data_IF_550186285703
#
_entry.id   IF_550186285703
#
_cell.length_a   1.000
_cell.length_b   1.000
_cell.length_c   1.000
_cell.angle_alpha   90.00
_cell.angle_beta   90.00
_cell.angle_gamma   90.00
#
_symmetry.space_group_name_H-M   'P 1'
#
loop_
_entity.id
_entity.type
_entity.pdbx_description
1 polymer ?
#
# COMPACT_ATOMS: atom_id res chain seq x y z
N UNK A 1 46.05 -16.84 1.26
CA UNK A 1 45.98 -15.72 0.89
C UNK A 1 45.33 -15.87 -0.48
N UNK A 2 44.65 -16.62 -0.84
CA UNK A 2 44.00 -16.64 -2.23
C UNK A 2 41.97 -16.24 -2.19
N UNK A 3 41.60 -16.43 -1.18
CA UNK A 3 39.94 -16.43 -0.82
C UNK A 3 39.29 -15.22 -0.58
N UNK A 4 40.05 -13.66 -0.60
CA UNK A 4 39.50 -12.84 -0.47
C UNK A 4 39.75 -12.03 -1.51
N UNK A 5 40.29 -12.12 -2.61
CA UNK A 5 40.17 -11.76 -4.34
C UNK A 5 38.66 -12.75 -4.96
N UNK A 6 38.61 -13.33 -5.02
CA UNK A 6 37.62 -14.11 -5.40
C UNK A 6 35.75 -13.33 -4.78
N UNK A 7 36.01 -12.89 -3.66
CA UNK A 7 34.37 -13.08 -3.38
C UNK A 7 34.07 -10.81 -3.83
N UNK A 8 35.54 -10.73 -3.83
CA UNK A 8 35.25 -8.94 -4.44
C UNK A 8 35.00 -9.08 -5.69
N UNK A 9 35.81 -10.17 -6.89
CA UNK A 9 35.66 -9.92 -8.00
C UNK A 9 33.73 -10.14 -8.47
N UNK A 10 33.30 -11.75 -7.35
CA UNK A 10 31.73 -11.73 -7.32
C UNK A 10 30.81 -10.61 -7.34
N UNK A 11 31.14 -9.87 -5.91
CA UNK A 11 30.75 -8.45 -6.25
C UNK A 11 30.37 -7.30 -6.85
N UNK A 12 31.30 -7.14 -7.59
CA UNK A 12 31.78 -6.68 -8.41
C UNK A 12 30.91 -6.85 -10.07
N UNK A 13 30.78 -8.48 -10.18
CA UNK A 13 30.13 -8.71 -11.06
C UNK A 13 28.50 -9.14 -11.17
N UNK A 14 28.26 -9.63 -9.53
CA UNK A 14 26.69 -8.96 -8.99
C UNK A 14 26.00 -7.78 -9.26
N UNK A 15 27.14 -6.54 -8.83
CA UNK A 15 26.71 -5.08 -8.68
C UNK A 15 26.33 -5.00 -10.27
N UNK A 16 27.47 -5.27 -11.13
CA UNK A 16 27.17 -4.84 -12.40
C UNK A 16 25.96 -5.44 -13.16
N UNK A 17 25.79 -6.54 -13.40
CA UNK A 17 24.61 -7.14 -13.51
C UNK A 17 23.45 -6.73 -13.09
N UNK A 18 23.20 -6.22 -11.85
CA UNK A 18 22.24 -5.71 -11.48
C UNK A 18 21.68 -4.22 -11.90
N UNK A 19 22.61 -3.12 -11.98
CA UNK A 19 22.59 -2.23 -12.99
C UNK A 19 22.37 -2.37 -14.04
N UNK A 20 23.15 -3.25 -15.25
CA UNK A 20 22.29 -3.50 -16.61
C UNK A 20 21.09 -3.83 -16.32
N UNK A 21 20.36 -4.49 -15.38
CA UNK A 21 18.70 -5.02 -15.15
C UNK A 21 18.38 -4.20 -14.93
N UNK A 22 18.52 -3.01 -14.38
CA UNK A 22 17.92 -1.39 -13.75
C UNK A 22 17.92 -1.11 -15.06
N UNK A 23 18.77 -0.96 -16.42
CA UNK A 23 18.56 -0.15 -17.13
C UNK A 23 18.00 -0.65 -18.68
N UNK A 24 17.29 -1.70 -18.24
CA UNK A 24 16.74 -2.02 -19.40
C UNK A 24 14.93 -2.72 -19.12
N UNK A 25 14.26 -1.80 -19.79
CA UNK A 25 13.06 -1.79 -19.84
C UNK A 25 12.90 -3.40 -20.24
N UNK A 26 11.92 -3.73 -19.54
CA UNK A 26 11.81 -5.21 -19.12
C UNK A 26 11.68 -5.99 -20.81
N UNK A 27 12.32 -6.22 -21.40
CA UNK A 27 11.78 -6.77 -22.20
C UNK A 27 10.85 -7.93 -22.16
N UNK A 28 10.17 -8.36 -23.60
CA UNK A 28 9.34 -9.59 -23.18
C UNK A 28 9.81 -10.74 -23.25
N UNK A 29 11.16 -10.80 -23.43
CA UNK A 29 12.04 -12.07 -22.98
C UNK A 29 12.63 -12.65 -21.42
N UNK A 30 12.30 -11.35 -20.66
CA UNK A 30 12.48 -11.67 -19.57
C UNK A 30 11.37 -12.42 -18.53
N UNK A 31 9.91 -12.68 -19.47
CA UNK A 31 8.85 -12.99 -19.14
C UNK A 31 9.57 -14.66 -19.19
N UNK A 32 10.12 -15.27 -19.92
CA UNK A 32 11.24 -16.66 -19.71
C UNK A 32 11.63 -16.90 -18.80
N UNK A 33 12.23 -15.94 -18.23
CA UNK A 33 13.38 -16.06 -16.81
C UNK A 33 13.18 -15.40 -15.87
N UNK A 34 11.78 -14.55 -15.46
CA UNK A 34 11.42 -14.01 -14.66
C UNK A 34 11.10 -14.72 -13.35
N UNK A 35 10.89 -16.12 -13.35
CA UNK A 35 10.80 -17.16 -12.04
C UNK A 35 12.53 -16.78 -11.79
N UNK A 36 13.16 -17.77 -12.63
CA UNK A 36 14.55 -17.55 -12.61
C UNK A 36 15.12 -16.45 -11.51
N UNK A 37 15.01 -15.12 -12.32
CA UNK A 37 15.53 -13.97 -11.44
C UNK A 37 14.82 -13.59 -10.43
N UNK A 38 13.98 -13.70 -10.11
CA UNK A 38 13.37 -13.67 -8.83
C UNK A 38 13.96 -14.33 -7.62
N UNK A 39 13.87 -15.75 -8.58
CA UNK A 39 14.86 -17.11 -7.44
C UNK A 39 16.47 -17.00 -6.94
N UNK A 40 17.19 -16.16 -8.04
CA UNK A 40 18.58 -15.86 -7.85
C UNK A 40 18.48 -14.53 -6.83
N UNK A 41 17.77 -13.44 -6.90
CA UNK A 41 17.77 -12.20 -6.50
C UNK A 41 17.03 -12.49 -4.95
N UNK A 42 16.19 -13.36 -4.22
CA UNK A 42 15.48 -13.93 -3.36
C UNK A 42 16.84 -14.56 -2.48
N UNK A 43 17.62 -15.73 -3.08
CA UNK A 43 18.75 -16.13 -2.79
C UNK A 43 20.04 -15.33 -2.32
N UNK A 44 20.23 -14.24 -3.56
CA UNK A 44 21.32 -12.99 -2.85
C UNK A 44 20.88 -12.49 -1.57
N UNK A 45 19.48 -12.53 -1.31
CA UNK A 45 18.91 -11.44 -0.02
C UNK A 45 18.98 -12.52 0.97
N UNK A 46 19.08 -13.69 1.19
CA UNK A 46 18.91 -14.85 2.16
C UNK A 46 19.63 -14.84 2.98
N UNK A 47 21.66 -14.83 2.90
CA UNK A 47 22.34 -14.58 3.86
C UNK A 47 22.79 -13.36 4.70
N UNK A 48 22.58 -13.95 5.69
CA UNK A 48 23.29 -12.85 6.97
C UNK A 48 23.64 -11.68 7.05
N UNK A 49 25.12 -11.80 6.24
CA UNK A 49 26.24 -11.26 5.92
C UNK A 49 26.42 -10.89 4.27
N UNK A 50 25.78 -10.49 3.70
CA UNK A 50 25.59 -9.62 2.59
C UNK A 50 26.76 -7.99 2.24
N UNK A 51 27.52 -7.80 1.43
CA UNK A 51 27.59 -6.53 1.08
C UNK A 51 26.13 -5.55 0.93
N UNK A 52 26.55 -4.45 1.68
CA UNK A 52 25.00 -3.63 1.82
C UNK A 52 25.07 -2.97 0.52
N UNK A 53 25.66 -2.99 -0.65
CA UNK A 53 25.30 -2.01 -1.47
C UNK A 53 24.63 -3.71 -2.39
N UNK A 54 25.22 -4.93 -2.33
CA UNK A 54 24.35 -5.58 -3.69
C UNK A 54 23.09 -5.80 -2.88
N UNK A 55 23.05 -5.81 -1.62
CA UNK A 55 21.58 -6.13 -0.54
C UNK A 55 20.59 -4.78 -1.20
N UNK A 56 21.04 -3.46 -0.90
CA UNK A 56 20.73 -2.65 -1.96
C UNK A 56 19.95 -2.56 -3.08
N UNK A 57 20.92 -3.10 -3.91
CA UNK A 57 20.83 -3.16 -5.41
C UNK A 57 19.20 -4.70 -5.46
N UNK A 58 19.83 -5.60 -5.52
CA UNK A 58 18.93 -6.87 -5.32
C UNK A 58 17.41 -6.32 -4.93
N UNK A 59 17.09 -5.86 -3.18
CA UNK A 59 15.81 -5.30 -3.31
C UNK A 59 15.60 -4.28 -4.04
N UNK A 60 16.06 -2.94 -4.75
CA UNK A 60 15.85 -2.48 -5.86
C UNK A 60 15.12 -3.05 -6.69
N UNK A 61 16.01 -4.22 -7.85
CA UNK A 61 15.85 -4.78 -8.43
C UNK A 61 13.92 -5.68 -8.21
N UNK A 62 14.43 -6.32 -7.16
CA UNK A 62 13.00 -6.89 -6.93
C UNK A 62 11.74 -5.69 -6.86
N UNK A 63 11.92 -4.69 -6.29
CA UNK A 63 10.65 -3.65 -6.08
C UNK A 63 10.34 -3.40 -7.49
N UNK A 64 11.44 -3.24 -8.38
CA UNK A 64 11.30 -2.88 -9.93
C UNK A 64 10.58 -4.01 -10.88
N UNK A 65 10.95 -5.49 -10.39
CA UNK A 65 10.25 -6.65 -10.83
C UNK A 65 8.49 -6.85 -10.77
N UNK A 66 8.69 -6.41 -9.29
CA UNK A 66 7.24 -6.82 -9.00
C UNK A 66 6.35 -5.65 -9.35
N UNK A 67 6.74 -4.51 -9.70
CA UNK A 67 5.64 -3.41 -9.77
C UNK A 67 5.51 -3.73 -11.31
N UNK A 68 5.73 -4.30 -12.49
CA UNK A 68 5.98 -4.31 -14.06
C UNK A 68 5.51 -5.82 -14.33
N UNK A 69 4.74 -6.67 -13.30
CA UNK A 69 4.33 -7.79 -13.61
C UNK A 69 2.68 -7.73 -13.32
N UNK A 70 2.20 -8.84 -14.05
CA UNK A 70 0.69 -9.38 -13.25
C UNK A 70 0.58 -10.22 -12.32
N UNK A 71 -0.67 -10.09 -11.78
CA UNK A 71 -0.74 -10.99 -10.71
C UNK A 71 -0.58 -12.20 -10.42
N UNK A 72 -0.68 -13.18 -11.82
CA UNK A 72 -0.47 -14.08 -11.78
C UNK A 72 1.30 -14.84 -11.34
N UNK A 73 1.77 -13.84 -11.56
CA UNK A 73 3.75 -13.78 -11.65
C UNK A 73 3.69 -13.59 -10.25
N UNK A 74 3.11 -12.16 -9.59
CA UNK A 74 3.06 -11.81 -8.68
C UNK A 74 2.88 -13.29 -7.38
N UNK A 75 2.00 -13.90 -7.66
CA UNK A 75 1.40 -15.20 -6.85
C UNK A 75 2.75 -15.94 -6.70
N UNK A 76 2.90 -16.37 -8.16
CA UNK A 76 4.08 -17.34 -8.06
C UNK A 76 5.56 -16.76 -7.44
N UNK A 77 5.60 -15.23 -7.45
CA UNK A 77 6.82 -14.76 -6.41
C UNK A 77 6.73 -14.67 -5.04
N UNK A 78 5.50 -14.27 -4.87
CA UNK A 78 5.30 -15.03 -3.40
C UNK A 78 5.57 -15.92 -2.93
N UNK A 79 4.72 -17.22 -3.68
CA UNK A 79 5.21 -18.72 -3.33
C UNK A 79 5.93 -19.01 -3.09
N UNK A 80 7.27 -18.06 -3.83
CA UNK A 80 9.12 -18.26 -3.75
C UNK A 80 9.36 -17.81 -2.42
N UNK A 81 8.78 -17.47 -1.39
CA UNK A 81 9.48 -16.69 -0.80
C UNK A 81 9.38 -15.40 -0.16
N UNK A 82 8.78 -14.45 -1.28
CA UNK A 82 9.42 -13.72 -1.44
C UNK A 82 9.41 -12.44 -0.43
N UNK A 83 7.49 -12.76 0.37
CA UNK A 83 7.40 -12.00 1.73
C UNK A 83 7.46 -12.13 2.43
N UNK A 84 7.91 -13.53 2.96
CA UNK A 84 8.72 -13.64 4.11
C UNK A 84 10.53 -13.03 3.91
N UNK A 85 11.01 -12.94 2.88
CA UNK A 85 12.19 -12.60 2.79
C UNK A 85 12.09 -10.89 2.68
N UNK A 86 11.38 -10.54 2.05
CA UNK A 86 11.30 -8.69 2.85
C UNK A 86 10.88 -8.60 4.13
N UNK A 87 9.97 -9.18 4.70
CA UNK A 87 9.66 -8.77 6.17
C UNK A 87 10.75 -9.66 7.02
N UNK A 88 11.64 -10.81 6.82
CA UNK A 88 13.12 -11.05 7.33
C UNK A 88 14.03 -9.68 7.40
N UNK A 89 14.15 -8.92 5.90
CA UNK A 89 15.18 -7.76 5.97
C UNK A 89 14.24 -6.46 6.42
N UNK A 90 13.03 -6.12 6.80
CA UNK A 90 12.26 -5.42 7.59
C UNK A 90 12.74 -5.51 9.05
N UNK A 91 12.43 -6.55 9.52
CA UNK A 91 12.61 -7.11 10.63
C UNK A 91 14.55 -6.97 11.50
N UNK A 92 15.00 -7.12 10.48
CA UNK A 92 16.43 -7.10 10.93
C UNK A 92 16.89 -5.40 11.03
N UNK A 93 16.65 -4.54 9.81
CA UNK A 93 16.89 -3.13 9.65
C UNK A 93 16.41 -2.69 10.96
N UNK A 94 15.03 -3.23 11.33
CA UNK A 94 14.43 -2.69 12.68
C UNK A 94 15.36 -2.83 13.81
N UNK A 95 15.51 -4.17 14.46
CA UNK A 95 16.85 -4.90 14.94
C UNK A 95 18.55 -3.59 15.22
N UNK A 96 18.43 -3.77 13.82
CA UNK A 96 19.52 -2.76 13.76
C UNK A 96 19.09 -0.94 14.15
N UNK A 97 18.23 -0.40 14.29
CA UNK A 97 17.39 0.58 14.34
C UNK A 97 17.45 1.65 13.21
N UNK A 98 18.05 0.96 11.91
CA UNK A 98 17.99 1.43 10.61
C UNK A 98 16.57 1.86 9.85
N UNK A 99 16.91 3.11 9.13
CA UNK A 99 15.68 3.10 8.14
C UNK A 99 16.53 3.65 7.49
N UNK A 100 17.10 2.98 6.37
CA UNK A 100 17.63 3.10 5.06
C UNK A 100 16.99 2.42 3.59
N UNK A 101 17.67 3.00 2.57
CA UNK A 101 16.81 2.22 1.39
C UNK A 101 15.94 1.10 1.26
N UNK A 102 16.94 0.13 1.61
CA UNK A 102 16.57 -1.50 2.20
C UNK A 102 15.36 -1.50 2.75
N UNK A 103 15.15 -0.79 4.25
CA UNK A 103 13.94 -0.90 4.28
C UNK A 103 12.80 -0.36 3.74
N UNK A 104 12.75 0.73 3.13
CA UNK A 104 11.83 1.53 2.16
C UNK A 104 11.51 0.41 0.73
N UNK A 105 12.83 0.34 0.24
CA UNK A 105 12.67 -0.30 -0.82
C UNK A 105 11.78 -2.13 -0.28
N UNK A 106 11.93 -2.58 0.47
CA UNK A 106 11.40 -3.33 0.97
C UNK A 106 9.83 -3.40 1.38
N UNK A 107 10.05 -2.23 1.47
CA UNK A 107 8.26 -2.38 2.19
C UNK A 107 7.46 -1.65 0.90
N UNK A 108 8.18 -0.64 0.02
CA UNK A 108 7.56 -0.79 -1.24
C UNK A 108 7.40 -1.71 -2.63
N UNK A 109 8.46 -2.89 -2.25
CA UNK A 109 8.00 -3.82 -2.70
C UNK A 109 6.55 -5.15 -2.10
N UNK A 110 6.38 -4.94 -0.87
CA UNK A 110 5.62 -5.86 -0.24
C UNK A 110 4.61 -5.08 -0.92
N UNK A 111 4.62 -3.86 -0.80
CA UNK A 111 3.24 -3.14 -1.10
C UNK A 111 2.76 -3.34 -2.47
N UNK A 112 4.00 -3.48 -3.61
CA UNK A 112 3.73 -4.00 -5.59
C UNK A 112 3.13 -5.81 -5.41
N UNK A 113 3.69 -6.46 -3.92
CA UNK A 113 3.67 -7.48 -4.47
C UNK A 113 1.99 -7.97 -3.63
N UNK A 114 1.59 -7.33 -3.05
CA UNK A 114 0.14 -7.44 -2.49
C UNK A 114 -1.18 -7.22 -3.07
N UNK A 115 -0.48 -6.11 -4.01
CA UNK A 115 -1.60 -5.20 -4.83
C UNK A 115 -2.50 -6.35 -5.62
N UNK A 116 -3.96 -6.40 -5.81
CA UNK A 116 -4.34 -7.20 -6.33
C UNK A 116 -4.27 -8.40 -6.02
N UNK A 117 -3.86 -9.15 -5.16
CA UNK A 117 -3.40 -10.64 -4.96
C UNK A 117 -3.04 -11.10 -3.33
N UNK A 118 -4.64 -11.41 -3.07
CA UNK A 118 -5.01 -12.19 -1.91
C UNK A 118 -4.03 -12.77 -1.02
N UNK A 119 -3.55 -14.00 -1.56
CA UNK A 119 -3.16 -14.95 -1.26
C UNK A 119 -1.87 -14.55 -0.97
N UNK A 120 -0.98 -13.34 -1.46
CA UNK A 120 0.49 -12.47 -0.59
C UNK A 120 -0.10 -11.52 0.48
N UNK A 121 -1.35 -11.08 0.56
CA UNK A 121 -2.13 -10.21 1.54
C UNK A 121 -2.06 -11.42 2.82
N UNK A 122 -2.62 -12.49 2.38
CA UNK A 122 -2.60 -13.79 3.79
C UNK A 122 -1.24 -13.65 4.08
N UNK A 123 -0.30 -14.01 3.36
CA UNK A 123 1.17 -14.44 4.09
C UNK A 123 1.85 -13.49 3.99
N UNK A 124 1.47 -12.35 4.20
CA UNK A 124 2.11 -10.69 5.52
C UNK A 124 1.74 -11.17 6.70
N UNK A 125 -0.01 -11.20 6.86
CA UNK A 125 -0.36 -11.57 7.68
C UNK A 125 -0.04 -12.52 8.83
N UNK A 126 0.28 -13.90 7.69
CA UNK A 126 0.53 -14.94 8.43
C UNK A 126 1.89 -14.79 8.87
N UNK A 127 3.12 -13.66 8.60
CA UNK A 127 4.52 -13.93 8.54
C UNK A 127 4.80 -13.10 9.82
N UNK A 128 3.95 -12.39 10.08
CA UNK A 128 4.06 -11.03 11.50
C UNK A 128 3.97 -10.03 10.82
N UNK A 129 3.73 -9.87 9.31
CA UNK A 129 3.66 -8.39 9.19
C UNK A 129 2.85 -7.48 9.73
N UNK A 130 1.87 -7.32 10.54
CA UNK A 130 0.98 -6.05 11.48
C UNK A 130 2.13 -6.64 12.56
N UNK A 131 2.70 -6.88 13.03
CA UNK A 131 3.46 -6.56 14.13
C UNK A 131 4.81 -5.54 13.64
N UNK A 132 5.42 -6.34 12.38
CA UNK A 132 6.42 -5.25 11.78
C UNK A 132 6.08 -4.00 11.45
N UNK A 133 4.36 -3.81 11.14
CA UNK A 133 4.20 -2.33 10.47
C UNK A 133 4.15 -1.28 12.37
N UNK A 134 3.76 -1.82 13.44
CA UNK A 134 3.45 -1.29 14.30
C UNK A 134 5.01 -0.88 15.34
N UNK A 135 5.78 -1.66 14.99
CA UNK A 135 6.99 -1.58 15.72
C UNK A 135 8.15 -0.40 14.75
N UNK A 136 7.42 -0.52 13.59
CA UNK A 136 8.07 0.49 12.11
C UNK A 136 7.69 2.11 12.98
N UNK A 137 6.02 2.26 12.79
CA UNK A 137 5.68 2.74 13.29
C UNK A 137 6.39 4.04 14.99
N UNK A 138 6.00 3.01 15.56
CA UNK A 138 7.10 3.77 16.82
C UNK A 138 8.47 3.31 16.74
N UNK A 139 9.29 2.90 16.17
CA UNK A 139 10.54 3.32 15.87
C UNK A 139 10.97 4.59 15.21
N UNK A 140 9.97 4.83 13.79
CA UNK A 140 10.72 5.55 12.71
C UNK A 140 9.31 6.82 12.89
N UNK A 141 8.96 7.34 13.52
CA UNK A 141 7.78 8.35 13.55
C UNK A 141 7.55 9.33 12.27
N UNK A 142 9.17 10.26 12.16
CA UNK A 142 9.52 11.02 11.62
C UNK A 142 9.55 10.26 9.33
N UNK A 143 9.43 9.51 9.31
CA UNK A 143 9.84 8.48 8.20
C UNK A 143 8.84 8.31 7.35
N UNK A 144 8.60 9.50 6.77
CA UNK A 144 7.00 10.16 6.31
C UNK A 144 7.09 8.80 4.88
N UNK A 145 8.31 8.54 4.38
CA UNK A 145 8.20 7.69 2.89
C UNK A 145 8.09 6.03 3.44
N UNK A 146 8.62 5.83 4.60
CA UNK A 146 8.33 4.68 5.08
C UNK A 146 6.61 4.24 5.13
N UNK A 147 6.32 5.55 6.04
CA UNK A 147 5.18 5.55 6.26
C UNK A 147 3.76 5.29 5.41
N UNK A 148 4.25 5.77 4.26
CA UNK A 148 3.14 5.84 2.65
C UNK A 148 3.69 4.12 2.03
N UNK A 149 4.72 3.88 2.08
CA UNK A 149 4.55 2.64 1.59
C UNK A 149 3.97 1.28 2.75
N UNK A 150 4.07 1.70 3.76
CA UNK A 150 3.19 0.51 4.70
C UNK A 150 1.64 0.71 4.26
N UNK A 151 1.84 2.05 4.77
CA UNK A 151 0.03 2.26 4.79
C UNK A 151 -0.48 1.54 3.28
N UNK A 152 0.10 1.93 2.36
CA UNK A 152 -0.20 1.82 1.42
C UNK A 152 -0.62 -0.07 0.79
N UNK A 153 0.31 -0.96 1.37
CA UNK A 153 0.52 -2.38 1.43
C UNK A 153 -0.95 -2.33 2.16
N UNK A 154 -1.47 -1.85 3.79
CA UNK A 154 -2.31 -2.12 4.17
C UNK A 154 -3.81 -1.36 3.50
N UNK A 155 -3.58 -0.90 2.70
CA UNK A 155 -4.49 -0.46 2.03
C UNK A 155 -5.11 -1.83 1.06
N UNK A 156 -4.58 -2.48 0.42
CA UNK A 156 -3.95 -3.83 -0.15
C UNK A 156 -4.69 -4.87 0.36
N UNK A 157 -4.62 -5.16 1.47
CA UNK A 157 -4.74 -5.87 2.37
C UNK A 157 -6.16 -5.88 2.92
N UNK A 158 -6.42 -4.51 3.39
CA UNK A 158 -7.68 -4.34 3.69
C UNK A 158 -9.03 -4.25 2.51
N UNK A 159 -8.83 -3.90 1.35
CA UNK A 159 -9.47 -4.17 0.26
C UNK A 159 -10.30 -5.93 0.34
N UNK A 160 -9.12 -7.05 0.82
CA UNK A 160 -9.83 -8.37 0.73
C UNK A 160 -10.56 -8.67 2.27
N UNK A 161 -12.24 -8.85 1.57
CA UNK A 161 -13.21 -8.59 2.77
C UNK A 161 -12.51 -9.95 3.41
N UNK A 162 -11.95 -10.69 3.63
CA UNK A 162 -11.39 -12.44 4.57
C UNK A 162 -10.63 -11.45 5.09
N UNK A 163 -10.21 -10.61 5.30
CA UNK A 163 -8.39 -10.31 5.53
C UNK A 163 -9.00 -9.18 6.83
N UNK A 164 -9.77 -8.26 6.48
CA UNK A 164 -10.56 -7.24 7.23
C UNK A 164 -10.89 -7.69 9.16
N UNK A 165 -11.18 -9.05 9.33
CA UNK A 165 -11.46 -9.32 10.53
C UNK A 165 -9.98 -9.46 11.12
N UNK A 166 -9.07 -9.62 10.61
CA UNK A 166 -7.65 -10.00 11.22
C UNK A 166 -6.85 -8.10 11.45
N UNK A 167 -6.97 -7.13 10.66
CA UNK A 167 -6.80 -5.96 10.75
C UNK A 167 -7.91 -5.56 12.07
N UNK A 168 -8.89 -5.29 12.63
CA UNK A 168 -9.53 -5.08 13.18
C UNK A 168 -9.51 -5.48 14.78
N UNK A 169 -7.94 -4.70 15.35
CA UNK A 169 -7.76 -4.98 16.57
C UNK A 169 -7.90 -3.80 17.21
N UNK A 170 -7.75 -3.44 18.78
CA UNK A 170 -7.80 -1.87 19.36
C UNK A 170 -6.27 -1.41 19.49
N UNK A 171 -5.26 -2.27 19.11
CA UNK A 171 -3.93 -1.73 19.01
C UNK A 171 -3.88 -1.59 17.90
N UNK A 172 -4.23 -1.98 16.75
CA UNK A 172 -3.96 -1.25 15.25
C UNK A 172 -4.83 -0.12 15.20
N UNK A 173 -6.53 0.12 15.31
CA UNK A 173 -6.97 0.85 14.65
C UNK A 173 -6.62 1.84 16.06
N UNK A 174 -6.30 1.93 16.91
CA UNK A 174 -5.52 3.02 18.21
C UNK A 174 -4.75 3.85 17.39
N UNK A 175 -3.82 3.30 16.53
CA UNK A 175 -2.58 4.00 15.66
C UNK A 175 -3.14 5.11 14.68
N UNK A 176 -4.51 4.79 14.30
CA UNK A 176 -5.29 6.20 13.69
C UNK A 176 -5.94 7.09 14.57
N UNK A 177 -5.36 6.91 15.96
CA UNK A 177 -6.29 7.77 16.73
C UNK A 177 -4.97 8.46 17.36
N UNK A 178 -4.75 9.57 17.92
CA UNK A 178 -3.82 10.88 18.82
C UNK A 178 -3.60 10.13 20.48
N UNK A 179 -4.52 8.93 20.78
CA UNK A 179 -4.55 8.66 21.77
C UNK A 179 -3.20 7.68 22.65
N UNK A 180 -2.01 7.32 21.79
CA UNK A 180 -1.01 7.41 22.19
C UNK A 180 0.29 8.48 21.71
N UNK A 181 0.71 8.75 23.02
CA UNK A 181 1.39 10.30 23.15
C UNK A 181 3.70 9.61 22.37
N UNK A 182 3.14 8.68 21.83
CA UNK A 182 4.45 7.98 21.11
C UNK A 182 4.16 7.71 19.95
N UNK A 183 3.22 7.63 19.25
CA UNK A 183 2.29 7.32 17.96
C UNK A 183 2.01 8.45 16.92
N UNK A 184 2.80 8.34 15.87
CA UNK A 184 2.17 9.43 14.92
C UNK A 184 0.48 9.68 14.41
N UNK A 185 0.01 10.77 14.78
CA UNK A 185 -1.76 10.81 14.28
C UNK A 185 -1.79 10.53 12.83
N UNK A 186 -1.63 9.37 12.01
CA UNK A 186 -1.83 9.11 10.60
C UNK A 186 -3.13 10.23 9.89
N UNK A 187 -3.80 10.21 10.64
CA UNK A 187 -5.01 10.84 9.74
C UNK A 187 -4.89 12.24 9.82
N UNK A 188 -4.24 12.81 11.24
CA UNK A 188 -4.07 14.47 11.44
C UNK A 188 -2.88 14.61 10.20
N UNK A 189 -1.93 13.18 10.27
CA UNK A 189 -0.85 13.58 9.56
C UNK A 189 -0.21 14.39 8.38
N UNK A 190 -0.16 15.88 7.86
CA UNK A 190 0.30 16.64 7.02
C UNK A 190 1.83 16.30 6.72
N UNK A 191 2.43 15.19 7.10
CA UNK A 191 3.56 14.29 6.22
C UNK A 191 3.09 14.31 4.52
N UNK A 192 4.12 14.75 3.89
CA UNK A 192 4.65 14.26 2.33
C UNK A 192 2.90 15.04 1.60
N UNK A 193 2.52 15.91 2.31
CA UNK A 193 1.24 16.84 1.86
C UNK A 193 -0.16 15.64 2.66
N UNK A 194 -1.06 14.64 1.87
CA UNK A 194 -2.03 14.46 2.25
C UNK A 194 -1.91 12.96 2.09
N UNK A 195 -0.60 12.23 1.21
CA UNK A 195 -0.33 11.17 1.24
C UNK A 195 -0.67 9.94 2.26
N UNK A 196 0.17 10.42 3.50
CA UNK A 196 -0.51 9.69 4.60
C UNK A 196 -1.66 9.57 5.15
N UNK A 197 -2.52 10.56 4.96
CA UNK A 197 -3.61 10.51 5.72
C UNK A 197 -4.67 10.30 4.93
N UNK A 198 -4.42 10.40 3.44
CA UNK A 198 -5.49 9.71 2.32
C UNK A 198 -5.28 8.03 2.36
N UNK A 199 -4.11 7.91 2.28
CA UNK A 199 -3.51 6.20 2.65
C UNK A 199 -4.42 5.39 3.76
N UNK A 200 -4.21 6.40 5.16
CA UNK A 200 -4.95 5.69 6.45
C UNK A 200 -6.36 5.87 5.90
N UNK A 201 -7.20 6.95 5.75
CA UNK A 201 -8.74 6.94 5.28
C UNK A 201 -8.73 5.65 4.56
N UNK A 202 -7.93 5.54 3.57
CA UNK A 202 -8.48 4.34 2.61
C UNK A 202 -8.46 2.84 3.29
N UNK A 203 -7.66 2.72 3.96
CA UNK A 203 -7.44 1.29 4.72
C UNK A 203 -8.51 1.41 5.96
N UNK A 204 -9.13 2.36 6.28
CA UNK A 204 -10.28 2.63 7.46
C UNK A 204 -11.62 2.42 6.95
N UNK A 205 -11.70 3.18 5.32
CA UNK A 205 -12.88 3.09 4.69
C UNK A 205 -13.28 1.25 4.12
N UNK A 206 -12.39 0.69 4.02
CA UNK A 206 -12.70 -0.47 3.66
C UNK A 206 -13.06 -1.25 5.04
N UNK A 207 -12.62 -0.64 6.01
CA UNK A 207 -12.88 -1.82 7.34
C UNK A 207 -13.99 -0.95 7.80
N UNK A 208 -14.13 -0.03 8.16
CA UNK A 208 -15.85 0.73 8.40
C UNK A 208 -16.68 0.55 7.16
N UNK A 209 -16.51 -0.03 6.47
CA UNK A 209 -17.60 -0.12 4.93
C UNK A 209 -17.93 -1.56 5.74
N UNK A 210 -17.59 -2.76 6.10
CA UNK A 210 -17.93 -3.65 6.82
C UNK A 210 -19.28 -3.78 7.62
N UNK A 211 -19.39 -2.65 8.21
CA UNK A 211 -20.95 -2.18 9.20
C UNK A 211 -20.15 -2.48 10.46
N UNK A 212 -21.48 -1.80 11.97
CA UNK A 212 -21.27 -1.71 12.36
C UNK A 212 -21.25 -3.10 13.33
N UNK A 213 -21.96 -4.20 13.24
CA UNK A 213 -22.15 -6.24 13.11
C UNK A 213 -20.67 -6.11 13.14
N UNK A 214 -19.62 -6.17 12.34
CA UNK A 214 -18.60 -6.05 11.76
C UNK A 214 -17.61 -5.93 12.90
N UNK A 215 -17.82 -4.72 13.71
CA UNK A 215 -17.35 -3.89 14.38
C UNK A 215 -17.17 -4.79 15.92
N UNK A 216 -16.82 -6.11 16.18
CA UNK A 216 -16.34 -6.33 17.43
C UNK A 216 -15.65 -6.15 18.35
N UNK A 217 -15.15 -4.78 18.60
CA UNK A 217 -14.49 -3.48 19.29
C UNK A 217 -15.28 -2.97 20.62
N UNK A 218 -15.34 -2.93 21.70
CA UNK A 218 -15.83 -1.67 22.43
C UNK A 218 -15.28 -0.65 22.07
N UNK A 219 -13.63 -0.24 21.99
CA UNK A 219 -13.02 1.04 21.80
C UNK A 219 -11.84 0.31 20.92
N UNK A 220 -11.44 1.52 19.41
CA UNK A 220 -11.83 2.74 19.59
C UNK A 220 -13.58 2.38 19.18
N UNK A 221 -14.76 3.31 19.58
CA UNK A 221 -15.79 3.63 18.80
C UNK A 221 -15.74 3.94 17.69
N UNK A 222 -16.78 2.42 16.44
CA UNK A 222 -16.51 3.02 15.11
C UNK A 222 -17.11 4.62 14.85
N UNK A 223 -18.20 4.81 15.37
CA UNK A 223 -18.47 6.06 15.12
C UNK A 223 -17.47 7.33 14.91
N UNK A 224 -16.68 7.27 16.24
CA UNK A 224 -15.44 8.25 16.68
C UNK A 224 -14.39 8.06 16.04
N UNK A 225 -14.51 6.80 15.17
CA UNK A 225 -12.75 6.94 13.99
C UNK A 225 -13.89 7.49 12.49
N UNK A 226 -15.29 7.49 12.27
CA UNK A 226 -15.65 7.48 10.64
C UNK A 226 -15.93 9.32 11.20
N UNK A 227 -15.91 9.77 12.58
CA UNK A 227 -15.91 11.72 12.86
C UNK A 227 -14.50 12.06 12.20
N UNK A 228 -13.64 11.01 13.04
CA UNK A 228 -12.18 11.64 12.62
C UNK A 228 -11.65 11.42 11.38
N UNK A 229 -12.06 10.52 10.90
CA UNK A 229 -11.98 10.02 9.46
C UNK A 229 -12.64 11.35 8.21
N UNK A 230 -13.79 11.50 8.60
CA UNK A 230 -14.60 12.63 8.19
C UNK A 230 -13.68 14.13 8.36
N UNK A 231 -13.40 14.42 9.07
CA UNK A 231 -12.45 15.82 9.64
C UNK A 231 -11.40 15.87 8.65
N UNK A 232 -10.89 14.34 8.81
CA UNK A 232 -9.70 14.16 7.98
C UNK A 232 -9.51 14.62 6.29
N UNK A 233 -10.69 14.15 5.79
CA UNK A 233 -11.17 14.34 4.47
C UNK A 233 -11.47 15.85 3.91
N UNK A 234 -12.03 16.07 4.85
CA UNK A 234 -12.12 17.34 4.77
C UNK A 234 -11.69 18.86 5.28
N UNK A 235 -10.29 18.77 5.58
CA UNK A 235 -8.99 19.45 5.73
C UNK A 235 -8.23 19.23 4.49
N UNK A 236 -8.44 17.95 3.08
CA UNK A 236 -7.41 18.33 2.00
C UNK A 236 -8.08 19.00 0.77
N UNK A 237 -6.56 19.22 0.69
CA UNK A 237 -6.74 20.04 -0.46
C UNK A 237 -6.79 19.15 -2.21
N UNK A 238 -8.10 19.30 -2.57
CA UNK A 238 -8.39 18.56 -3.66
C UNK A 238 -8.00 18.69 -4.85
N UNK A 239 -7.47 19.23 -5.04
CA UNK A 239 -6.58 19.55 -6.31
C UNK A 239 -4.68 19.12 -5.87
N UNK A 240 -4.65 18.81 -4.73
CA UNK A 240 -3.02 18.08 -3.88
C UNK A 240 -3.06 16.71 -5.03
N UNK A 241 -1.79 17.06 -5.60
CA UNK A 241 -0.93 16.10 -6.29
C UNK A 241 -0.65 15.21 -5.66
N UNK A 242 -0.83 13.80 -5.97
CA UNK A 242 -0.29 12.15 -4.91
C UNK A 242 0.38 11.50 -5.86
N UNK A 243 1.58 10.93 -5.66
CA UNK A 243 2.58 9.84 -5.71
C UNK A 243 1.64 8.27 -5.76
N UNK A 244 0.50 7.98 -6.43
CA UNK A 244 -0.41 6.83 -6.23
C UNK A 244 -0.42 6.66 -7.57
N UNK A 245 -0.62 5.62 -8.60
CA UNK A 245 -1.10 5.02 -9.54
C UNK A 245 -1.84 3.78 -9.14
N UNK A 246 -3.48 4.09 -9.52
CA UNK A 246 -4.05 3.37 -9.45
C UNK A 246 -3.84 2.70 -10.81
N UNK A 247 -4.02 1.21 -11.01
CA UNK A 247 -4.06 0.23 -11.89
C UNK A 247 -5.59 -0.03 -12.02
N UNK A 248 -6.30 0.06 -11.26
CA UNK A 248 -7.61 -0.18 -11.36
C UNK A 248 -8.59 0.89 -10.17
N UNK A 249 -9.67 1.23 -10.63
CA UNK A 249 -10.79 1.73 -9.28
C UNK A 249 -11.94 0.82 -8.72
N UNK A 250 -11.93 -0.49 -9.62
CA UNK A 250 -12.24 -1.40 -8.69
C UNK A 250 -12.92 -1.61 -7.22
N UNK A 251 -11.66 -1.29 -6.30
CA UNK A 251 -11.33 -1.26 -4.79
C UNK A 251 -12.36 -0.36 -4.24
N UNK A 252 -12.14 1.29 -4.76
CA UNK A 252 -12.57 2.15 -4.73
C UNK A 252 -14.12 2.16 -4.80
N UNK A 253 -14.66 1.47 -6.46
CA UNK A 253 -16.04 1.83 -6.92
C UNK A 253 -16.84 0.79 -5.62
N UNK A 254 -16.48 -0.22 -5.25
CA UNK A 254 -17.15 -1.18 -4.46
C UNK A 254 -17.29 -0.23 -3.02
N UNK A 255 -16.98 0.95 -2.91
CA UNK A 255 -17.25 1.43 -1.74
C UNK A 255 -18.67 2.60 -1.84
N UNK A 256 -18.99 2.84 -2.86
CA UNK A 256 -19.91 3.86 -3.38
C UNK A 256 -21.08 3.37 -2.76
N UNK A 257 -21.67 2.66 -3.46
CA UNK A 257 -23.29 2.22 -3.32
C UNK A 257 -23.82 1.82 -2.09
N UNK A 258 -23.71 2.52 -0.93
CA UNK A 258 -24.02 2.28 0.31
C UNK A 258 -24.59 3.20 1.28
N UNK A 259 -25.40 2.85 2.18
CA UNK A 259 -25.62 3.86 3.45
C UNK A 259 -24.66 3.50 4.50
N UNK A 260 -24.30 2.23 4.99
CA UNK A 260 -24.03 1.90 6.46
C UNK A 260 -22.68 2.69 6.92
N UNK A 261 -21.39 3.42 6.20
CA UNK A 261 -20.35 3.93 6.23
C UNK A 261 -20.10 5.25 5.46
N UNK A 262 -20.99 6.62 5.69
CA UNK A 262 -21.02 7.59 4.95
C UNK A 262 -19.84 8.15 5.10
N UNK A 263 -18.83 8.25 5.67
CA UNK A 263 -17.81 8.47 5.27
C UNK A 263 -16.44 7.96 4.04
N UNK A 264 -16.91 6.49 4.47
CA UNK A 264 -16.28 5.41 3.28
C UNK A 264 -16.70 5.96 2.13
N UNK A 265 -18.04 5.87 2.16
CA UNK A 265 -18.53 6.34 0.71
C UNK A 265 -18.03 7.79 0.10
N UNK A 266 -17.66 8.60 0.81
CA UNK A 266 -17.17 10.32 1.09
C UNK A 266 -15.87 10.28 0.44
N UNK A 267 -14.77 9.28 1.44
CA UNK A 267 -13.66 9.00 0.89
C UNK A 267 -13.73 8.43 -1.09
N UNK A 268 -14.49 7.39 -0.84
CA UNK A 268 -14.35 6.94 -2.31
C UNK A 268 -14.76 7.99 -3.14
N UNK A 269 -15.61 8.54 -3.33
CA UNK A 269 -15.87 9.66 -4.27
C UNK A 269 -14.94 10.85 -4.08
N UNK A 270 -14.23 11.46 -3.10
CA UNK A 270 -13.52 12.12 -2.60
C UNK A 270 -12.22 11.83 -3.91
N UNK A 271 -12.14 10.23 -3.40
CA UNK A 271 -10.95 9.72 -4.01
C UNK A 271 -10.78 10.03 -5.92
N UNK A 272 -12.12 9.18 -6.70
CA UNK A 272 -12.31 9.75 -7.60
C UNK A 272 -12.15 11.43 -8.09
N UNK A 273 -13.16 11.95 -7.55
CA UNK A 273 -13.30 13.51 -7.69
C UNK A 273 -11.29 13.95 -8.07
N UNK A 274 -10.88 13.78 -7.24
CA UNK A 274 -9.49 14.03 -7.10
C UNK A 274 -8.58 13.70 -8.03
N UNK A 275 -8.81 12.23 -8.32
CA UNK A 275 -8.25 11.59 -9.93
C UNK A 275 -8.44 12.01 -10.86
N UNK A 276 -9.86 12.15 -11.27
CA UNK A 276 -10.19 12.80 -12.53
C UNK A 276 -9.48 14.19 -12.88
N UNK A 277 -9.57 14.92 -11.48
CA UNK A 277 -9.79 16.28 -11.72
C UNK A 277 -7.98 16.56 -11.82
N UNK A 278 -7.30 15.49 -11.37
CA UNK A 278 -5.79 16.03 -11.36
C UNK A 278 -5.45 15.53 -12.47
N UNK A 279 -5.97 14.19 -12.94
CA UNK A 279 -5.00 13.61 -14.24
C UNK A 279 -6.28 13.05 -15.15
N UNK A 280 -7.08 14.18 -15.59
CA UNK A 280 -8.35 13.68 -16.28
C UNK A 280 -7.58 12.60 -17.41
N UNK A 281 -7.04 12.52 -18.09
CA UNK A 281 -6.40 11.82 -19.63
C UNK A 281 -6.32 10.12 -19.22
N UNK A 282 -6.36 10.11 -17.95
CA UNK A 282 -5.79 8.46 -17.40
C UNK A 282 -6.87 8.17 -16.97
N UNK A 283 -7.16 8.94 -16.01
CA UNK A 283 -8.53 8.36 -14.68
C UNK A 283 -9.92 8.62 -15.52
N UNK A 284 -10.30 9.95 -16.49
CA UNK A 284 -11.73 9.51 -16.82
C UNK A 284 -11.66 8.28 -17.84
N UNK A 285 -11.01 7.87 -18.37
CA UNK A 285 -11.44 6.98 -19.61
C UNK A 285 -11.46 4.96 -18.19
N UNK A 286 -10.79 5.08 -17.52
CA UNK A 286 -10.56 4.37 -16.44
C UNK A 286 -11.97 4.63 -15.37
N UNK A 287 -12.50 5.46 -15.16
CA UNK A 287 -13.40 5.50 -14.93
C UNK A 287 -14.67 5.04 -15.18
N UNK A 288 -15.34 5.73 -16.67
CA UNK A 288 -16.20 4.90 -17.23
C UNK A 288 -15.96 3.66 -17.72
N UNK A 289 -14.77 3.14 -18.18
CA UNK A 289 -14.78 1.87 -18.46
C UNK A 289 -14.52 0.60 -17.65
N UNK A 290 -14.66 1.12 -16.25
CA UNK A 290 -14.85 0.13 -15.27
C UNK A 290 -16.22 0.29 -14.43
N UNK A 291 -17.16 0.98 -15.02
CA UNK A 291 -18.63 0.94 -14.66
C UNK A 291 -19.07 2.65 -13.42
N UNK A 292 -18.12 3.46 -13.25
CA UNK A 292 -17.88 5.07 -12.17
C UNK A 292 -18.98 5.09 -12.18
N UNK A 293 -19.61 5.67 -13.53
CA UNK A 293 -20.59 6.48 -14.02
C UNK A 293 -22.04 5.90 -13.38
N UNK A 294 -22.29 4.75 -13.37
CA UNK A 294 -23.51 4.12 -12.87
C UNK A 294 -23.49 4.07 -11.55
N UNK A 295 -22.30 3.97 -10.48
CA UNK A 295 -22.25 3.69 -9.46
C UNK A 295 -22.66 5.27 -8.48
N UNK A 296 -21.91 6.00 -9.26
CA UNK A 296 -22.20 7.39 -9.06
C UNK A 296 -23.33 7.95 -9.15
N UNK A 297 -24.34 8.37 -10.09
CA UNK A 297 -25.74 7.86 -10.30
C UNK A 297 -26.22 7.45 -9.21
N UNK A 298 -26.43 6.20 -8.89
CA UNK A 298 -26.27 6.01 -7.49
C UNK A 298 -26.47 6.49 -6.19
N UNK A 299 -24.92 6.98 -6.01
CA UNK A 299 -24.79 8.02 -5.04
C UNK A 299 -25.70 9.33 -5.31
N UNK A 300 -26.06 9.44 -5.98
CA UNK A 300 -27.01 10.94 -6.56
C UNK A 300 -28.43 10.36 -5.68
N UNK A 301 -29.01 9.26 -6.10
CA UNK A 301 -29.79 8.99 -5.73
C UNK A 301 -30.67 8.55 -4.26
N UNK A 302 -29.43 8.36 -3.49
CA UNK A 302 -28.99 7.79 -2.12
C UNK A 302 -29.33 8.96 -1.41
N UNK A 303 -30.67 9.04 -0.88
CA UNK A 303 -31.03 10.29 0.11
C UNK A 303 -30.52 10.15 1.51
N UNK A 304 -29.29 9.38 1.57
CA UNK A 304 -28.62 9.18 2.64
C UNK A 304 -27.00 9.97 2.79
N UNK A 305 -26.68 9.87 1.15
CA UNK A 305 -25.80 10.50 0.44
C UNK A 305 -25.38 12.11 1.10
N UNK A 306 -24.51 12.10 1.84
CA UNK A 306 -23.81 13.42 1.94
C UNK A 306 -24.10 14.42 0.90
N UNK A 307 -24.43 15.80 1.02
CA UNK A 307 -24.59 17.20 0.14
C UNK A 307 -23.10 17.01 -0.42
N UNK A 308 -22.32 17.16 0.06
CA UNK A 308 -20.89 17.34 -0.38
C UNK A 308 -20.39 16.30 -1.34
N UNK A 309 -20.67 15.00 -1.10
CA UNK A 309 -21.05 13.21 -2.10
C UNK A 309 -21.42 13.85 -2.89
N UNK A 310 -22.34 14.24 -3.24
CA UNK A 310 -23.59 14.15 -4.22
C UNK A 310 -22.42 15.71 -5.11
N UNK A 311 -22.40 16.65 -4.44
CA UNK A 311 -21.65 17.35 -5.23
C UNK A 311 -19.94 16.90 -5.70
N UNK A 312 -19.31 16.40 -5.51
CA UNK A 312 -18.45 15.58 -6.35
C UNK A 312 -18.77 14.56 -7.38
N UNK A 313 -19.45 13.78 -6.61
CA UNK A 313 -20.55 12.88 -7.71
C UNK A 313 -20.59 13.42 -9.31
N UNK A 314 -21.82 14.69 -9.03
CA UNK A 314 -22.09 15.08 -9.48
C UNK A 314 -21.15 16.13 -10.77
N UNK A 315 -19.94 16.16 -10.50
CA UNK A 315 -18.54 16.79 -11.03
C UNK A 315 -18.08 15.53 -11.83
N UNK A 316 -17.77 14.69 -11.40
CA UNK A 316 -17.46 13.11 -12.00
C UNK A 316 -18.08 12.30 -13.12
N UNK A 317 -19.41 13.04 -13.17
CA UNK A 317 -20.24 12.56 -14.48
C UNK A 317 -20.50 13.69 -15.34
N UNK A 318 -19.58 14.77 -15.26
CA UNK A 318 -19.35 15.59 -16.24
C UNK A 318 -18.53 15.17 -17.27
N UNK A 319 -17.73 14.32 -17.17
CA UNK A 319 -16.34 13.84 -18.36
C UNK A 319 -16.76 12.39 -19.12
#
# INVERSE_FOLDING_TARGET
MVSRSSATWLGCVQRNCCLTLCNFSIPEELEFQYGRVNLLLLKILEPARQDESIQRIAVHLCNALVCQVDNHHKEAVGKMGFVKTMLNLIQKKLQDRMCDQVMEFSWSALWNITDETPDNCQMFLNCRGMSLFLDCLKEFPDKQELHRNMLGLLGNVAEVRALRPQLLTPQFISVFRQENVHCLDLLDSKADGIEVSYNACGVLSHIVFDGPEAWGMEEPLRDTVMDKMMAAIQSWDVTSRRNINYRSFEPILRLLPQSIAPVSQHWATWALFNLVSVYPSKYCPLLVKEGGIVLLEKVLELQTSHEETKDMARYDLTY
#
